data_IF_108108979633
#
_entry.id   IF_108108979633
#
_cell.length_a   1.000
_cell.length_b   1.000
_cell.length_c   1.000
_cell.angle_alpha   90.00
_cell.angle_beta   90.00
_cell.angle_gamma   90.00
#
_symmetry.space_group_name_H-M   'P 1'
#
loop_
_entity.id
_entity.type
_entity.pdbx_description
1 polymer ?
#
# COMPACT_ATOMS: atom_id res chain seq x y z
N UNK A 1 -45.60 19.82 27.02
CA UNK A 1 -46.52 20.73 28.70
C UNK A 1 -45.51 20.27 29.55
N UNK A 2 -44.73 21.02 30.01
CA UNK A 2 -44.66 22.06 30.76
C UNK A 2 -45.61 21.33 31.91
N UNK A 3 -44.55 21.32 33.39
CA UNK A 3 -44.08 22.65 34.22
C UNK A 3 -43.60 21.88 35.18
N UNK A 4 -42.03 21.83 35.45
CA UNK A 4 -40.99 22.74 36.06
C UNK A 4 -41.23 22.63 37.74
N UNK A 5 -40.09 21.89 38.19
CA UNK A 5 -38.83 22.00 39.36
C UNK A 5 -39.95 22.80 40.50
N UNK A 6 -39.59 22.11 41.66
CA UNK A 6 -39.92 22.68 42.85
C UNK A 6 -38.23 22.54 43.63
N UNK A 7 -37.58 23.81 43.26
CA UNK A 7 -37.03 24.28 44.63
C UNK A 7 -36.96 24.22 46.04
N UNK A 8 -36.80 23.73 46.60
CA UNK A 8 -37.11 23.94 47.92
C UNK A 8 -35.64 24.32 48.71
N UNK A 9 -36.14 25.76 49.16
CA UNK A 9 -35.44 26.73 49.91
C UNK A 9 -34.95 26.40 51.21
N UNK A 10 -34.09 26.27 51.46
CA UNK A 10 -33.44 26.06 53.22
C UNK A 10 -31.92 27.41 53.02
N UNK A 11 -32.45 28.64 53.64
CA UNK A 11 -31.70 29.78 53.91
C UNK A 11 -31.65 28.91 55.49
N UNK A 12 -29.55 28.83 56.03
CA UNK A 12 -29.48 29.36 57.30
C UNK A 12 -28.20 30.11 56.80
N UNK A 13 -28.29 31.44 57.79
CA UNK A 13 -27.00 31.98 57.60
C UNK A 13 -26.49 31.88 59.14
N UNK A 14 -24.82 32.20 58.79
CA UNK A 14 -24.30 32.65 60.23
C UNK A 14 -23.03 30.64 60.32
N UNK A 15 -22.06 31.38 59.59
CA UNK A 15 -20.78 31.13 60.94
C UNK A 15 -19.71 31.68 60.11
N UNK A 16 -19.22 33.22 60.76
CA UNK A 16 -17.78 33.58 60.62
C UNK A 16 -16.30 32.67 61.00
N UNK A 17 -15.86 32.76 60.13
CA UNK A 17 -14.60 31.65 60.50
C UNK A 17 -13.91 32.35 61.42
N UNK A 18 -13.44 32.08 62.96
CA UNK A 18 -12.61 32.54 63.01
C UNK A 18 -11.31 31.55 63.82
N UNK A 19 -10.40 31.90 63.05
CA UNK A 19 -8.91 31.66 63.57
C UNK A 19 -8.11 30.01 62.59
N UNK A 20 -7.75 31.17 61.38
CA UNK A 20 -6.91 30.25 60.68
C UNK A 20 -5.61 31.25 61.32
N UNK A 21 -5.06 30.30 62.14
CA UNK A 21 -3.40 31.15 62.26
C UNK A 21 -2.42 31.13 61.46
N UNK A 22 -2.10 32.02 61.09
CA UNK A 22 -1.08 32.21 59.92
C UNK A 22 0.09 31.61 59.80
N UNK A 23 0.38 30.09 59.35
CA UNK A 23 1.22 29.91 58.20
C UNK A 23 1.16 30.29 56.92
N UNK A 24 2.28 31.68 57.14
CA UNK A 24 2.47 32.47 55.80
C UNK A 24 3.75 31.81 54.85
N UNK A 25 2.80 30.53 54.85
CA UNK A 25 3.30 29.09 53.82
C UNK A 25 3.20 30.38 52.47
N UNK A 26 4.51 30.98 51.55
CA UNK A 26 4.85 31.12 50.42
C UNK A 26 4.01 30.35 49.78
N UNK A 27 2.70 30.63 48.82
CA UNK A 27 1.99 29.64 48.12
C UNK A 27 2.51 29.63 46.81
N UNK A 28 3.54 28.81 46.11
CA UNK A 28 4.05 28.82 45.09
C UNK A 28 2.69 28.59 44.09
N UNK A 29 2.49 29.40 43.21
CA UNK A 29 1.37 29.26 42.24
C UNK A 29 1.66 28.71 40.71
N UNK A 30 1.97 27.45 41.11
CA UNK A 30 2.20 26.60 39.93
C UNK A 30 1.33 26.91 39.17
N UNK A 31 1.90 27.39 37.55
CA UNK A 31 0.89 27.84 36.64
C UNK A 31 0.82 26.30 36.21
N UNK A 32 -0.73 26.10 35.51
CA UNK A 32 -0.97 25.17 34.51
C UNK A 32 -0.03 25.40 33.62
N UNK A 33 0.63 23.93 33.05
CA UNK A 33 1.64 23.91 31.66
C UNK A 33 0.43 24.33 30.41
N UNK A 34 1.20 25.06 29.06
CA UNK A 34 -0.12 24.96 28.60
C UNK A 34 -0.06 23.25 27.58
N UNK A 35 -1.69 23.69 27.07
CA UNK A 35 -1.75 22.16 26.67
C UNK A 35 -1.13 21.89 25.01
N UNK A 36 -0.05 21.39 24.82
CA UNK A 36 0.58 20.99 23.59
C UNK A 36 0.12 19.92 22.86
N UNK A 37 0.19 20.50 21.23
CA UNK A 37 -0.47 18.94 20.38
C UNK A 37 0.50 18.31 20.09
N UNK A 38 0.36 16.85 20.10
CA UNK A 38 1.03 15.61 19.74
C UNK A 38 2.06 16.30 18.13
N UNK A 39 3.07 16.11 18.36
CA UNK A 39 3.95 15.57 17.59
C UNK A 39 3.14 14.98 16.23
N UNK A 40 2.71 14.80 15.37
CA UNK A 40 2.41 13.69 14.21
C UNK A 40 2.48 12.67 14.09
N UNK A 41 2.28 11.72 13.09
CA UNK A 41 2.42 10.23 13.00
C UNK A 41 3.90 9.77 13.05
N UNK A 42 4.60 9.28 13.79
CA UNK A 42 5.87 8.61 13.60
C UNK A 42 6.65 7.87 12.17
N UNK A 43 7.48 8.48 11.57
CA UNK A 43 7.46 7.74 10.54
C UNK A 43 8.31 5.85 11.14
N UNK A 44 7.26 5.19 9.57
CA UNK A 44 7.63 3.54 9.63
C UNK A 44 8.90 3.12 9.92
N UNK A 45 9.43 2.44 10.27
CA UNK A 45 10.92 1.97 9.78
C UNK A 45 10.41 0.68 9.04
N UNK A 46 11.44 0.67 8.33
CA UNK A 46 11.46 -0.32 6.73
C UNK A 46 11.81 -1.46 7.08
N UNK A 47 10.87 -2.42 6.54
CA UNK A 47 11.23 -4.10 7.71
C UNK A 47 12.28 -4.61 6.49
N UNK A 48 12.82 -5.51 6.43
CA UNK A 48 13.95 -6.41 5.75
C UNK A 48 13.73 -6.77 4.15
N UNK A 49 12.26 -6.95 4.55
CA UNK A 49 11.95 -7.46 3.21
C UNK A 49 11.12 -6.47 2.19
N UNK A 50 10.77 -4.64 3.04
CA UNK A 50 10.79 -4.18 2.16
C UNK A 50 12.53 -3.19 1.37
N UNK A 51 13.22 -3.51 2.29
CA UNK A 51 14.57 -3.17 1.77
C UNK A 51 15.03 -3.87 0.52
N UNK A 52 15.03 -5.33 1.26
CA UNK A 52 15.06 -6.35 -0.13
C UNK A 52 14.71 -6.03 -1.57
N UNK A 53 13.35 -5.40 -1.88
CA UNK A 53 12.63 -5.00 -3.13
C UNK A 53 13.32 -3.98 -3.76
N UNK A 54 14.13 -3.15 -3.18
CA UNK A 54 14.47 -2.23 -3.48
C UNK A 54 15.40 -2.25 -4.72
N UNK A 55 15.91 -3.54 -4.88
CA UNK A 55 17.08 -3.63 -5.61
C UNK A 55 17.10 -3.72 -7.30
N UNK A 56 16.00 -4.07 -7.55
CA UNK A 56 15.58 -4.39 -9.20
C UNK A 56 15.10 -3.10 -9.94
N UNK A 57 16.29 -2.32 -10.29
CA UNK A 57 16.47 -1.72 -11.13
C UNK A 57 16.22 -2.22 -12.73
N UNK A 58 14.89 -1.34 -13.56
CA UNK A 58 14.00 -1.95 -14.78
C UNK A 58 15.69 -2.12 -16.05
N UNK A 59 15.43 -2.92 -16.62
CA UNK A 59 16.71 -2.91 -17.40
C UNK A 59 15.62 -2.84 -18.84
N UNK A 60 16.39 -2.42 -19.59
CA UNK A 60 16.04 -2.09 -21.35
C UNK A 60 15.86 -3.62 -21.56
N UNK A 61 15.18 -3.61 -22.45
CA UNK A 61 14.82 -5.40 -22.97
C UNK A 61 15.72 -5.47 -24.23
N UNK A 62 16.28 -4.45 -24.99
CA UNK A 62 16.84 -4.79 -25.82
C UNK A 62 18.22 -4.78 -25.61
N UNK A 63 19.02 -4.01 -24.78
CA UNK A 63 20.10 -3.88 -24.53
C UNK A 63 20.31 -4.29 -23.74
N UNK A 64 19.99 -4.31 -22.03
CA UNK A 64 19.76 -5.29 -20.92
C UNK A 64 20.73 -4.03 -20.02
N UNK A 65 20.79 -2.99 -20.42
CA UNK A 65 21.66 -1.45 -19.89
C UNK A 65 20.27 -1.05 -18.68
N UNK A 66 20.51 -0.31 -17.83
CA UNK A 66 19.63 0.13 -16.67
C UNK A 66 19.26 1.37 -17.12
N UNK A 67 19.93 2.53 -17.90
CA UNK A 67 20.67 3.64 -17.48
C UNK A 67 18.93 3.97 -18.68
N UNK A 68 18.38 3.60 -19.46
CA UNK A 68 17.39 3.34 -20.30
C UNK A 68 16.26 2.66 -20.71
N UNK A 69 14.84 2.89 -20.95
CA UNK A 69 14.22 1.97 -20.97
C UNK A 69 14.02 1.54 -23.06
N UNK A 70 13.32 0.49 -22.90
CA UNK A 70 12.99 0.27 -24.80
C UNK A 70 13.13 0.99 -25.41
N UNK A 71 12.07 2.31 -25.22
CA UNK A 71 11.54 3.45 -26.50
C UNK A 71 12.94 4.50 -26.18
N UNK A 72 13.96 4.40 -25.60
CA UNK A 72 14.98 5.31 -25.72
C UNK A 72 16.36 4.51 -25.86
N UNK A 73 16.30 3.52 -26.03
CA UNK A 73 17.64 2.77 -26.39
C UNK A 73 18.47 3.24 -27.87
N UNK A 74 19.60 3.37 -27.19
CA UNK A 74 20.50 3.70 -28.31
C UNK A 74 20.81 2.75 -29.31
N UNK A 75 20.95 1.64 -28.99
CA UNK A 75 20.77 0.13 -30.31
C UNK A 75 19.86 0.56 -31.00
N UNK A 76 18.41 0.71 -30.41
CA UNK A 76 17.29 0.88 -31.56
C UNK A 76 17.57 2.24 -32.71
N UNK A 77 17.76 3.41 -31.99
CA UNK A 77 18.30 4.92 -32.47
C UNK A 77 19.27 4.61 -33.48
N UNK A 78 20.27 3.97 -33.05
CA UNK A 78 21.68 3.81 -33.87
C UNK A 78 21.66 3.40 -34.79
N UNK A 79 20.71 2.03 -34.76
CA UNK A 79 20.71 0.60 -35.49
C UNK A 79 20.20 0.06 -36.69
N UNK A 80 19.59 1.03 -37.74
CA UNK A 80 19.23 0.56 -39.20
C UNK A 80 20.58 -0.70 -39.61
N UNK A 81 21.71 -1.10 -38.49
CA UNK A 81 22.66 -2.04 -38.94
C UNK A 81 22.67 -3.52 -38.54
N UNK A 82 22.02 -4.05 -39.55
CA UNK A 82 21.78 -5.43 -39.52
C UNK A 82 23.18 -5.99 -39.51
N UNK A 83 23.26 -6.92 -38.20
CA UNK A 83 24.24 -7.88 -38.40
C UNK A 83 23.26 -9.33 -37.90
N UNK A 84 22.79 -9.36 -39.22
CA UNK A 84 22.18 -10.62 -39.24
C UNK A 84 23.07 -12.07 -39.37
N UNK A 85 23.06 -12.40 -38.20
CA UNK A 85 24.34 -13.96 -37.88
C UNK A 85 22.98 -14.91 -38.29
N UNK A 86 22.21 -15.30 -39.41
CA UNK A 86 22.01 -16.16 -39.99
C UNK A 86 22.29 -18.00 -39.42
N UNK A 87 21.50 -18.17 -38.07
CA UNK A 87 21.75 -19.25 -37.44
C UNK A 87 20.55 -20.15 -38.16
N UNK A 88 20.84 -20.55 -38.82
CA UNK A 88 19.96 -21.79 -39.69
C UNK A 88 19.87 -23.26 -38.94
N UNK A 89 18.61 -23.03 -38.41
CA UNK A 89 17.50 -24.01 -37.10
C UNK A 89 16.82 -24.76 -38.76
N UNK A 90 16.76 -25.68 -39.29
CA UNK A 90 15.68 -26.69 -39.66
C UNK A 90 14.80 -26.80 -38.99
N UNK A 91 13.54 -26.21 -39.36
CA UNK A 91 12.25 -26.63 -38.66
C UNK A 91 11.56 -27.32 -40.05
N UNK A 92 11.68 -28.77 -39.91
CA UNK A 92 11.24 -29.52 -40.82
C UNK A 92 9.67 -29.32 -40.40
N UNK A 93 9.20 -29.05 -42.03
CA UNK A 93 7.60 -29.15 -42.21
C UNK A 93 7.45 -30.24 -42.11
N UNK A 94 6.38 -30.74 -41.27
CA UNK A 94 5.43 -31.67 -40.91
C UNK A 94 4.36 -31.51 -40.35
N UNK A 95 3.07 -30.69 -41.19
CA UNK A 95 1.75 -30.61 -40.77
C UNK A 95 1.60 -31.84 -40.10
N UNK A 96 0.73 -32.53 -39.40
CA UNK A 96 -0.36 -33.70 -39.27
C UNK A 96 -0.95 -33.18 -38.00
N UNK A 97 -2.01 -32.48 -38.00
CA UNK A 97 -2.87 -33.39 -36.64
C UNK A 97 -3.43 -34.55 -36.71
N UNK A 98 -2.85 -35.85 -36.12
CA UNK A 98 -3.45 -36.57 -35.84
C UNK A 98 -4.34 -36.49 -34.81
N UNK A 99 -5.66 -36.75 -34.89
CA UNK A 99 -6.70 -36.90 -34.28
C UNK A 99 -6.28 -38.12 -32.54
N UNK A 100 -5.98 -38.30 -31.70
CA UNK A 100 -5.62 -38.80 -30.86
C UNK A 100 -6.28 -38.74 -29.85
N UNK A 101 -7.72 -39.26 -29.52
CA UNK A 101 -8.71 -39.71 -28.43
C UNK A 101 -8.00 -40.53 -27.31
N UNK A 102 -6.75 -39.43 -26.78
CA UNK A 102 -6.46 -39.95 -25.09
C UNK A 102 -6.59 -39.04 -24.12
N UNK A 103 -7.37 -38.86 -23.36
CA UNK A 103 -7.54 -38.04 -22.21
C UNK A 103 -6.50 -37.11 -21.89
N UNK A 104 -6.06 -35.76 -22.22
CA UNK A 104 -5.18 -34.41 -21.87
C UNK A 104 -5.63 -34.08 -20.76
N UNK A 105 -5.52 -34.17 -19.56
CA UNK A 105 -5.21 -33.47 -18.48
C UNK A 105 -5.36 -31.76 -19.23
N UNK A 106 -6.53 -30.95 -19.04
CA UNK A 106 -6.21 -29.72 -19.17
C UNK A 106 -4.97 -29.22 -18.48
N UNK A 107 -3.89 -28.40 -19.74
CA UNK A 107 -3.03 -27.38 -19.01
C UNK A 107 -3.77 -26.43 -18.16
N UNK A 108 -3.18 -25.79 -16.76
CA UNK A 108 -3.93 -25.12 -16.00
C UNK A 108 -3.79 -23.47 -16.78
N UNK A 109 -3.91 -23.36 -17.12
CA UNK A 109 -4.68 -22.48 -18.70
C UNK A 109 -5.64 -21.97 -19.23
N UNK A 110 -5.62 -23.54 -19.64
CA UNK A 110 -6.78 -23.86 -20.45
C UNK A 110 -7.77 -24.11 -19.08
N UNK A 111 -8.01 -25.24 -18.29
CA UNK A 111 -8.74 -24.87 -17.44
C UNK A 111 -9.45 -24.00 -16.64
N UNK A 112 -8.03 -22.33 -16.38
CA UNK A 112 -8.73 -21.29 -16.07
C UNK A 112 -9.53 -20.74 -16.83
N UNK A 113 -9.00 -21.09 -18.35
CA UNK A 113 -9.96 -20.66 -19.46
C UNK A 113 -11.61 -20.85 -19.35
N UNK A 114 -11.50 -22.18 -19.70
CA UNK A 114 -12.71 -23.40 -18.82
C UNK A 114 -13.41 -22.80 -18.19
N UNK A 115 -13.19 -22.16 -16.82
CA UNK A 115 -13.64 -21.76 -15.72
C UNK A 115 -14.15 -20.59 -15.75
N UNK A 116 -13.51 -20.15 -16.42
CA UNK A 116 -13.92 -17.92 -16.53
C UNK A 116 -14.63 -17.93 -17.95
N UNK A 117 -14.86 -18.90 -19.15
CA UNK A 117 -15.89 -18.99 -19.37
C UNK A 117 -17.37 -20.08 -19.40
N UNK A 118 -16.93 -20.76 -18.23
CA UNK A 118 -18.18 -21.06 -17.39
C UNK A 118 -19.44 -19.99 -16.53
N UNK A 119 -17.99 -19.29 -15.97
CA UNK A 119 -18.93 -18.04 -15.11
C UNK A 119 -19.57 -17.15 -16.10
N UNK A 120 -18.63 -16.50 -16.77
CA UNK A 120 -19.08 -15.45 -18.09
C UNK A 120 -19.55 -15.88 -18.82
N UNK A 121 -19.91 -17.00 -19.59
CA UNK A 121 -20.32 -17.37 -20.70
C UNK A 121 -19.44 -16.99 -21.75
N UNK A 122 -19.59 -17.23 -22.50
CA UNK A 122 -18.55 -17.20 -24.54
C UNK A 122 -19.48 -16.06 -24.99
N UNK A 123 -19.23 -14.95 -24.52
CA UNK A 123 -19.31 -12.89 -25.59
C UNK A 123 -19.26 -12.10 -24.57
N UNK A 124 -18.12 -11.57 -24.10
CA UNK A 124 -17.99 -9.93 -24.12
C UNK A 124 -17.31 -9.62 -25.53
#
# INVERSE_FOLDING_TARGET
>A
MKLTRLLSSRARVEEEPNGEVGTSSSQVRIKDPHRVKPKGRARRVKGQKEKAAEGHKRRCSECRKTDHDRRSCPKLVSGSSSSDAEVGAAVDENLQPSQSTQDREPTMTESFLQEFDFIYGPGV
#
